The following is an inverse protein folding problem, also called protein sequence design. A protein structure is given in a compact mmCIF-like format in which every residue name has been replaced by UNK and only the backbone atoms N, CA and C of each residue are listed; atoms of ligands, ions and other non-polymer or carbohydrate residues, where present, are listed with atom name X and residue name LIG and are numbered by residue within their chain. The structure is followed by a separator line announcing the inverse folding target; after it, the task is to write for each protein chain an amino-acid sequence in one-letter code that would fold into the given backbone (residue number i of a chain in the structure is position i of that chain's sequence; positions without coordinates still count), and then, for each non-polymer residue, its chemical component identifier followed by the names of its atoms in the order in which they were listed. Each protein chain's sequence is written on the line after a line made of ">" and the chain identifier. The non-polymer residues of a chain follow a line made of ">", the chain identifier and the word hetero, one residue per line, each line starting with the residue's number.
data_IF_259467674907
#
_entry.id   IF_259467674907
#
_cell.length_a   1.000
_cell.length_b   1.000
_cell.length_c   1.000
_cell.angle_alpha   90.00
_cell.angle_beta   90.00
_cell.angle_gamma   90.00
#
_symmetry.space_group_name_H-M   'P 1'
#
loop_
_entity.id
_entity.type
_entity.pdbx_description
1 polymer ?
#
# COMPACT_ATOMS: atom_id res chain seq x y z
N UNK A 1 15.31 -7.32 -14.21
CA UNK A 1 13.73 -7.28 -13.54
C UNK A 1 13.36 -6.31 -14.85
N UNK A 2 12.45 -7.42 -15.34
CA UNK A 2 11.79 -6.77 -16.46
C UNK A 2 10.77 -5.53 -15.86
N UNK A 3 11.01 -4.36 -16.86
CA UNK A 3 10.28 -3.54 -16.10
C UNK A 3 8.91 -3.88 -15.92
N UNK A 4 8.35 -4.03 -14.97
CA UNK A 4 6.90 -4.25 -14.70
C UNK A 4 5.84 -3.00 -15.15
N UNK A 5 6.89 -1.70 -15.26
CA UNK A 5 5.86 -0.54 -15.35
C UNK A 5 5.04 0.05 -16.45
N UNK A 6 5.18 -0.84 -17.85
CA UNK A 6 4.12 -0.63 -18.72
C UNK A 6 2.90 -1.70 -17.94
N UNK A 7 2.45 -2.53 -17.28
CA UNK A 7 1.44 -3.02 -17.23
C UNK A 7 0.89 -2.28 -15.75
N UNK A 8 1.57 -1.50 -14.88
CA UNK A 8 1.29 -0.49 -13.82
C UNK A 8 0.60 1.07 -15.00
N UNK A 9 1.13 1.35 -16.05
CA UNK A 9 0.86 2.36 -17.11
C UNK A 9 -0.33 2.06 -17.43
N UNK A 10 -0.39 0.92 -18.05
CA UNK A 10 -1.67 0.23 -18.81
C UNK A 10 -3.00 0.73 -17.74
N UNK A 11 -2.92 0.08 -16.24
CA UNK A 11 -4.08 0.21 -15.32
C UNK A 11 -3.52 1.57 -14.78
N UNK A 12 -3.54 2.59 -15.26
CA UNK A 12 -3.08 3.65 -14.90
C UNK A 12 -2.64 4.03 -13.04
N UNK A 13 -2.17 3.47 -12.76
CA UNK A 13 -1.40 2.86 -11.40
C UNK A 13 -0.20 3.45 -11.12
N UNK A 14 -0.19 4.50 -10.08
CA UNK A 14 0.64 5.05 -9.67
C UNK A 14 1.91 3.93 -8.79
N UNK A 15 3.09 3.81 -8.67
CA UNK A 15 3.65 3.25 -7.81
C UNK A 15 4.59 3.86 -7.55
N UNK A 16 4.80 3.80 -6.15
CA UNK A 16 5.32 4.46 -5.16
C UNK A 16 6.08 3.53 -4.34
N UNK A 17 7.86 3.66 -3.91
CA UNK A 17 8.60 2.97 -2.86
C UNK A 17 8.47 3.65 -1.95
N UNK A 18 8.13 3.05 -0.47
CA UNK A 18 8.25 3.69 0.71
C UNK A 18 9.26 2.39 1.67
N UNK A 19 10.35 4.26 2.17
CA UNK A 19 11.41 3.58 3.32
C UNK A 19 11.47 4.68 4.07
N UNK A 20 11.67 3.36 5.13
CA UNK A 20 11.36 4.03 6.72
C UNK A 20 12.80 4.14 6.98
N UNK A 21 13.79 4.96 6.49
CA UNK A 21 14.86 5.51 6.94
C UNK A 21 14.88 6.79 6.92
N UNK A 22 15.87 7.17 8.38
CA UNK A 22 16.08 8.98 8.31
C UNK A 22 17.44 9.18 6.75
N UNK A 23 16.98 10.32 6.49
CA UNK A 23 17.77 10.98 5.20
C UNK A 23 19.06 11.09 5.95
N UNK A 24 19.37 11.52 7.50
CA UNK A 24 21.15 11.60 7.95
C UNK A 24 21.31 10.01 8.82
N UNK A 25 21.08 9.47 8.20
CA UNK A 25 21.60 8.49 8.70
C UNK A 25 22.90 7.71 8.53
N UNK A 26 23.73 6.56 9.45
CA UNK A 26 24.94 6.09 9.17
C UNK A 26 25.00 5.46 7.89
N UNK A 27 23.66 4.81 6.97
CA UNK A 27 23.58 4.83 5.66
C UNK A 27 23.20 5.50 5.17
N UNK A 28 24.09 6.59 4.55
CA UNK A 28 22.84 7.52 3.89
C UNK A 28 22.39 6.66 2.40
N UNK A 29 20.78 6.65 2.54
CA UNK A 29 19.85 6.63 0.95
C UNK A 29 20.65 6.59 0.08
N UNK A 30 21.07 8.38 0.29
CA UNK A 30 21.52 8.72 -1.45
C UNK A 30 22.27 8.34 -2.05
N UNK A 31 23.51 7.79 -0.95
CA UNK A 31 24.73 7.30 -1.32
C UNK A 31 24.22 5.54 -2.50
N UNK A 32 23.66 4.97 -1.74
CA UNK A 32 22.63 3.76 -2.12
C UNK A 32 22.02 3.70 -3.57
N UNK A 33 21.14 5.06 -3.70
CA UNK A 33 20.05 4.88 -4.53
C UNK A 33 20.87 5.61 -5.73
N UNK A 34 22.14 6.26 -5.56
CA UNK A 34 23.29 7.40 -6.90
C UNK A 34 23.81 5.64 -7.32
N UNK A 35 24.01 4.57 -6.87
CA UNK A 35 24.58 3.29 -7.30
C UNK A 35 23.54 2.69 -7.63
N UNK A 36 22.34 2.48 -7.35
CA UNK A 36 21.44 1.21 -7.57
C UNK A 36 20.35 2.34 -8.18
N UNK A 37 19.83 2.55 -9.53
CA UNK A 37 18.97 3.38 -9.90
C UNK A 37 17.72 2.44 -9.63
N UNK A 38 16.88 3.53 -9.24
CA UNK A 38 15.63 3.11 -8.69
C UNK A 38 14.24 3.17 -9.93
N UNK A 39 13.63 2.30 -9.99
CA UNK A 39 12.19 2.68 -11.65
C UNK A 39 10.83 3.09 -10.96
N UNK A 40 10.78 3.30 -9.37
CA UNK A 40 10.45 4.06 -8.91
C UNK A 40 10.33 5.58 -7.97
N UNK A 41 9.52 6.39 -7.67
CA UNK A 41 9.26 7.20 -7.02
C UNK A 41 9.78 7.03 -5.49
N UNK A 42 10.82 7.17 -4.67
CA UNK A 42 11.12 6.78 -3.51
C UNK A 42 11.20 8.06 -2.44
N UNK A 43 9.52 7.38 -1.57
CA UNK A 43 9.35 8.83 -0.55
C UNK A 43 10.03 7.90 0.98
N UNK A 44 10.71 8.82 1.82
CA UNK A 44 11.46 8.99 3.33
C UNK A 44 9.81 8.59 4.02
N UNK A 45 9.75 7.73 5.02
CA UNK A 45 8.76 7.72 5.61
C UNK A 45 9.62 7.56 7.55
N UNK A 46 10.02 8.97 7.87
CA UNK A 46 11.47 9.15 8.33
C UNK A 46 10.91 9.20 10.64
N UNK A 47 9.62 9.56 9.90
CA UNK A 47 8.77 9.30 11.44
C UNK A 47 8.35 7.82 11.69
N UNK A 48 8.21 6.91 10.47
CA UNK A 48 7.63 5.65 10.53
C UNK A 48 5.77 5.98 10.59
N UNK A 49 5.47 6.81 10.44
CA UNK A 49 3.91 7.18 10.22
C UNK A 49 3.20 6.46 9.31
N UNK A 50 3.69 6.44 8.49
CA UNK A 50 3.15 5.84 7.49
C UNK A 50 2.93 4.19 7.63
N UNK A 51 4.43 3.49 7.93
CA UNK A 51 4.90 2.36 8.56
C UNK A 51 3.89 1.53 9.50
N UNK A 52 3.91 2.99 10.69
CA UNK A 52 3.07 2.46 11.45
C UNK A 52 1.10 2.59 11.14
N UNK A 53 0.79 3.19 9.87
CA UNK A 53 -0.55 3.23 9.39
C UNK A 53 -0.94 2.25 8.83
N UNK A 54 -0.03 1.74 8.39
CA UNK A 54 -0.28 0.08 7.52
C UNK A 54 0.21 -0.89 8.20
N UNK A 55 0.00 -0.75 9.81
CA UNK A 55 0.76 -2.35 10.38
C UNK A 55 1.78 -2.29 10.41
N UNK A 56 2.47 -2.27 9.21
CA UNK A 56 3.78 -2.78 8.95
C UNK A 56 5.17 -2.41 9.89
N UNK A 57 4.64 -1.68 10.41
CA UNK A 57 6.48 -1.69 11.35
C UNK A 57 6.24 -2.54 12.84
N UNK A 58 7.70 -3.06 12.75
CA UNK A 58 8.04 -3.50 13.84
C UNK A 58 9.30 -2.93 14.98
N UNK A 59 8.42 -2.96 16.07
CA UNK A 59 9.56 -2.07 17.31
C UNK A 59 11.02 -3.07 17.22
N UNK A 60 10.68 -4.17 17.34
CA UNK A 60 11.88 -5.47 17.45
C UNK A 60 11.49 -6.61 16.73
N UNK A 61 12.70 -6.87 15.89
CA UNK A 61 12.59 -7.71 14.50
C UNK A 61 14.37 -8.53 14.92
N UNK A 62 13.89 -10.32 15.05
CA UNK A 62 15.46 -10.90 15.70
C UNK A 62 16.37 -10.78 15.23
N UNK A 63 17.16 -9.77 13.81
CA UNK A 63 18.14 -9.00 13.12
C UNK A 63 18.38 -7.67 13.67
N UNK A 64 17.06 -7.12 13.70
CA UNK A 64 17.53 -5.39 14.47
C UNK A 64 16.14 -4.68 14.80
N UNK A 65 16.67 -3.57 15.59
CA UNK A 65 15.40 -2.41 16.43
C UNK A 65 14.86 -2.14 14.89
N UNK A 66 13.60 -1.13 15.18
CA UNK A 66 13.32 -0.06 14.33
C UNK A 66 13.38 -0.62 12.87
N UNK A 67 12.43 -1.40 12.07
CA UNK A 67 12.84 -1.96 10.99
C UNK A 67 11.18 -2.23 9.94
N UNK A 68 10.54 -1.37 9.11
CA UNK A 68 9.47 -1.70 8.75
C UNK A 68 9.39 -3.05 7.74
N UNK A 69 9.19 -4.39 7.72
CA UNK A 69 8.90 -5.22 7.11
C UNK A 69 8.81 -4.85 5.92
N UNK A 70 9.39 -5.73 4.52
CA UNK A 70 8.92 -5.34 3.68
C UNK A 70 7.74 -5.39 3.73
N UNK A 71 6.41 -4.82 2.51
CA UNK A 71 5.58 -5.09 2.25
C UNK A 71 5.00 -4.36 0.34
N UNK A 72 4.04 -5.03 0.35
CA UNK A 72 3.22 -4.39 -0.72
C UNK A 72 1.97 -4.26 -0.62
N UNK A 73 1.28 -3.36 -1.12
CA UNK A 73 0.25 -2.45 -0.81
C UNK A 73 -0.57 -1.97 -2.13
N UNK A 74 -1.34 -2.46 -2.25
CA UNK A 74 -2.73 -2.07 -3.17
C UNK A 74 -3.35 -1.07 -2.45
N UNK A 75 -3.71 0.24 -3.07
CA UNK A 75 -4.65 1.10 -2.48
C UNK A 75 -5.38 1.72 -3.82
N UNK A 76 -6.60 1.28 -4.12
CA UNK A 76 -7.89 2.26 -4.66
C UNK A 76 -8.11 3.59 -4.56
N UNK A 77 -8.65 4.13 -5.42
CA UNK A 77 -9.42 5.43 -5.53
C UNK A 77 -9.65 6.23 -4.29
N UNK A 78 -10.77 5.15 -3.82
CA UNK A 78 -11.24 5.96 -2.55
C UNK A 78 -9.77 5.83 -1.14
N UNK A 79 -8.58 5.29 -1.35
CA UNK A 79 -7.87 5.12 -0.22
C UNK A 79 -8.16 3.86 0.41
N UNK A 80 -9.19 2.77 0.36
CA UNK A 80 -9.28 1.73 0.61
C UNK A 80 -8.12 0.88 0.10
N UNK A 81 -7.49 0.27 1.29
CA UNK A 81 -6.69 -1.46 0.81
C UNK A 81 -7.65 -2.20 0.42
N UNK A 82 -6.67 -2.61 -0.86
CA UNK A 82 -7.83 -3.96 -1.60
C UNK A 82 -6.52 -5.00 -1.90
N UNK A 83 -5.19 -5.00 -1.46
CA UNK A 83 -4.65 -5.86 -1.15
C UNK A 83 -3.27 -5.75 -0.03
N UNK A 84 -2.83 -6.21 0.55
CA UNK A 84 -1.79 -6.25 1.65
C UNK A 84 -1.17 -7.33 1.80
N UNK A 85 0.16 -7.02 1.20
CA UNK A 85 1.13 -8.57 1.18
C UNK A 85 2.31 -7.80 2.30
N UNK A 86 2.21 -8.72 3.36
CA UNK A 86 3.66 -8.53 4.68
C UNK A 86 4.75 -9.74 3.56
N UNK A 87 5.86 -9.31 3.40
CA UNK A 87 6.80 -9.74 3.38
C UNK A 87 7.61 -10.64 4.63
N UNK A 88 8.29 -11.58 4.48
CA UNK A 88 8.87 -12.59 5.23
C UNK A 88 10.67 -12.34 5.60
N UNK A 89 10.92 -11.79 4.59
CA UNK A 89 12.03 -11.21 4.23
C UNK A 89 12.20 -10.32 3.34
N UNK A 90 13.53 -9.42 3.02
CA UNK A 90 14.05 -8.32 1.72
C UNK A 90 14.01 -8.51 0.22
N UNK A 91 13.98 -10.21 0.10
CA UNK A 91 13.71 -10.96 -0.87
C UNK A 91 12.75 -11.49 -1.67
N UNK A 92 11.86 -11.27 -0.56
CA UNK A 92 10.21 -12.03 -0.15
C UNK A 92 9.19 -10.95 -1.11
N UNK A 93 8.69 -11.09 -1.96
CA UNK A 93 7.49 -10.30 -2.54
C UNK A 93 6.64 -11.06 -2.83
N UNK A 94 5.41 -10.68 -3.15
CA UNK A 94 4.11 -10.87 -3.81
C UNK A 94 4.47 -11.38 -5.46
N UNK A 95 3.84 -12.40 -5.94
CA UNK A 95 3.78 -13.00 -7.17
C UNK A 95 3.05 -11.57 -7.82
N UNK A 96 3.52 -11.01 -8.97
CA UNK A 96 3.11 -10.35 -9.94
C UNK A 96 2.14 -10.23 -10.33
N UNK A 97 1.79 -11.31 -10.88
CA UNK A 97 -0.25 -11.81 -11.09
C UNK A 97 -1.10 -11.14 -9.59
N UNK A 98 -0.46 -11.56 -8.82
CA UNK A 98 -1.69 -11.38 -7.58
C UNK A 98 -1.65 -9.50 -7.61
N UNK A 99 -0.71 -8.88 -7.66
CA UNK A 99 -0.74 -7.03 -7.79
C UNK A 99 -1.46 -6.84 -9.20
N UNK A 100 -1.20 -7.65 -10.10
CA UNK A 100 -1.79 -7.05 -11.22
C UNK A 100 -3.31 -7.28 -10.93
N UNK A 101 -4.09 -8.11 -10.25
CA UNK A 101 -5.27 -9.05 -10.37
C UNK A 101 -6.01 -7.81 -8.95
N UNK A 102 -4.80 -7.25 -8.23
CA UNK A 102 -5.47 -6.27 -7.18
C UNK A 102 -5.63 -5.45 -7.99
N UNK A 103 -4.75 -4.89 -8.80
CA UNK A 103 -4.96 -3.62 -9.23
C UNK A 103 -6.05 -3.53 -10.20
N UNK A 104 -6.67 -4.32 -11.05
CA UNK A 104 -8.16 -4.63 -11.68
C UNK A 104 -9.13 -4.65 -11.16
N UNK A 105 -9.04 -5.21 -9.72
CA UNK A 105 -10.05 -4.93 -9.05
C UNK A 105 -10.52 -3.85 -8.27
N UNK A 106 -8.98 -3.23 -7.80
CA UNK A 106 -8.93 -1.80 -7.22
C UNK A 106 -9.64 -0.52 -8.65
N UNK A 107 -9.36 -0.41 -9.67
CA UNK A 107 -9.94 -0.13 -10.90
C UNK A 107 -11.62 -0.54 -11.03
N UNK A 108 -11.78 -1.20 -10.88
CA UNK A 108 -13.28 -1.99 -10.81
C UNK A 108 -14.01 -1.03 -9.69
N UNK A 109 -13.52 -0.52 -8.60
CA UNK A 109 -14.19 -0.07 -7.83
C UNK A 109 -14.07 1.44 -7.87
N UNK A 110 -14.00 1.72 -8.68
CA UNK A 110 -14.06 3.45 -8.75
C UNK A 110 -15.49 3.27 -10.20
N UNK A 111 -15.82 2.47 -10.80
CA UNK A 111 -16.70 2.35 -11.97
C UNK A 111 -18.13 2.38 -10.86
N UNK A 112 -18.35 1.22 -9.58
CA UNK A 112 -19.58 0.79 -8.98
C UNK A 112 -20.09 2.37 -8.29
N UNK A 113 -21.11 2.59 -9.19
CA UNK A 113 -22.00 3.82 -8.44
C UNK A 113 -22.25 4.18 -6.93
N UNK A 114 -21.56 4.78 -6.17
CA UNK A 114 -22.08 4.95 -5.15
C UNK A 114 -23.27 4.50 -4.42
N UNK A 115 -23.34 3.43 -3.62
CA UNK A 115 -24.81 3.25 -3.57
C UNK A 115 -25.62 4.16 -2.57
N UNK A 116 -26.75 4.93 -3.50
CA UNK A 116 -28.05 5.86 -3.29
C UNK A 116 -27.95 5.36 -1.98
N UNK A 117 -27.90 5.85 -0.67
CA UNK A 117 -28.40 5.69 0.94
C UNK A 117 -29.57 5.13 0.85
N UNK A 118 -29.91 4.33 1.19
CA UNK A 118 -31.32 3.71 1.43
C UNK A 118 -32.06 4.58 1.92
N UNK A 119 -33.68 5.14 1.26
CA UNK A 119 -34.56 5.79 1.68
C UNK A 119 -35.91 4.67 2.15
N UNK A 120 -35.58 5.35 3.35
CA UNK A 120 -36.84 5.16 4.20
C UNK A 120 -37.20 3.21 4.60
N UNK A 121 -36.91 3.77 6.15
CA UNK A 121 -37.27 3.19 7.73
C UNK A 121 -38.45 3.88 8.03
N UNK A 122 -39.59 4.41 7.17
CA UNK A 122 -40.84 5.12 7.84
C UNK A 122 -42.15 3.98 8.19
N UNK A 123 -42.90 4.14 9.50
CA UNK A 123 -43.85 2.81 9.52
C UNK A 123 -43.40 1.96 10.53
N UNK A 124 -43.58 1.82 11.77
CA UNK A 124 -45.21 1.09 12.03
C UNK A 124 -45.05 1.70 13.73
N UNK A 125 -46.26 2.42 13.53
CA UNK A 125 -47.55 2.75 15.05
C UNK A 125 -47.27 1.26 15.61
N UNK A 126 -47.71 1.34 17.30
CA UNK A 126 -48.14 0.29 17.79
C UNK A 126 -49.15 1.28 19.02
N UNK A 127 -50.65 1.15 18.44
CA UNK A 127 -51.52 1.29 19.40
C UNK A 127 -51.81 0.25 20.04
N UNK A 128 -52.02 0.21 21.24
CA UNK A 128 -52.97 -0.61 22.05
C UNK A 128 -52.56 -0.34 23.01
N UNK A 129 -53.70 -0.57 24.73
CA UNK A 129 -53.15 -0.73 25.92
C UNK A 129 -53.92 0.50 27.16
#
# INVERSE_FOLDING_TARGET
>A
MESATPEFERRSATVLTIAAQRRGGLFSPESYWKKHPHSFPILLDEDRAVSKTFGVYQRIGWDAYDIARPASIVVDAAGIIRFLYVSDGQTDRPPMRDLLEALDRAAESRTLPAEKGSPGGKSRGKSRG
#
